data_IF_508816265913
#
_entry.id   IF_508816265913
#
_cell.length_a   1.000
_cell.length_b   1.000
_cell.length_c   1.000
_cell.angle_alpha   90.00
_cell.angle_beta   90.00
_cell.angle_gamma   90.00
#
_symmetry.space_group_name_H-M   'P 1'
#
loop_
_entity.id
_entity.type
_entity.pdbx_description
1 polymer ?
#
# COMPACT_ATOMS: atom_id res chain seq x y z
N UNK A 1 8.02 18.90 22.54
CA UNK A 1 6.60 19.07 21.30
C UNK A 1 5.88 17.38 21.29
N UNK A 2 4.29 18.40 21.73
CA UNK A 2 3.62 16.93 21.69
C UNK A 2 3.45 16.15 20.21
N UNK A 3 3.67 15.17 20.15
CA UNK A 3 3.61 14.78 18.80
C UNK A 3 1.86 14.93 18.83
N UNK A 4 1.35 15.01 18.01
CA UNK A 4 0.05 15.04 17.51
C UNK A 4 -0.73 14.02 17.51
N UNK A 5 -1.81 13.55 18.33
CA UNK A 5 -1.93 12.34 17.97
C UNK A 5 -3.47 11.65 17.38
N UNK A 6 -2.39 10.37 16.61
CA UNK A 6 -2.45 10.17 14.90
C UNK A 6 -4.52 10.16 15.25
N UNK A 7 -5.32 10.85 14.16
CA UNK A 7 -6.63 11.23 14.23
C UNK A 7 -6.80 9.97 14.03
N UNK A 8 -6.57 8.84 13.70
CA UNK A 8 -7.01 7.14 13.12
C UNK A 8 -8.01 6.49 14.40
N UNK A 9 -8.75 5.80 14.34
CA UNK A 9 -9.61 5.07 14.92
C UNK A 9 -8.97 3.64 14.85
N UNK A 10 -9.35 2.79 15.94
CA UNK A 10 -9.34 0.86 15.94
C UNK A 10 -9.31 0.76 14.74
N UNK A 11 -11.24 1.10 14.76
CA UNK A 11 -12.09 1.12 13.41
C UNK A 11 -11.67 1.58 11.90
N UNK A 12 -10.93 2.32 11.96
CA UNK A 12 -9.90 3.09 10.77
C UNK A 12 -8.90 1.81 10.14
N UNK A 13 -8.09 1.62 11.38
CA UNK A 13 -7.25 0.74 10.99
C UNK A 13 -7.29 -0.62 10.53
N UNK A 14 -8.19 -1.65 11.41
CA UNK A 14 -9.47 -2.36 11.38
C UNK A 14 -9.52 -2.66 9.60
N UNK A 15 -10.31 -1.40 9.00
CA UNK A 15 -10.88 -1.38 8.01
C UNK A 15 -9.65 -1.23 7.00
N UNK A 16 -8.91 -0.72 7.07
CA UNK A 16 -7.50 -0.20 6.47
C UNK A 16 -6.59 -1.69 5.87
N UNK A 17 -6.36 -2.64 7.00
CA UNK A 17 -5.72 -4.22 7.54
C UNK A 17 -6.31 -4.74 6.64
N UNK A 18 -7.87 -4.95 6.21
CA UNK A 18 -8.32 -5.86 5.66
C UNK A 18 -8.11 -5.08 3.98
N UNK A 19 -8.59 -3.91 3.97
CA UNK A 19 -7.58 -3.45 2.67
C UNK A 19 -6.66 -3.63 1.72
N UNK A 20 -5.55 -3.52 2.48
CA UNK A 20 -4.41 -4.16 2.42
C UNK A 20 -3.79 -5.16 2.80
N UNK A 21 -4.97 -5.78 3.29
CA UNK A 21 -5.01 -7.70 2.71
C UNK A 21 -5.26 -8.03 1.62
N UNK A 22 -6.37 -7.67 1.41
CA UNK A 22 -7.09 -7.91 0.26
C UNK A 22 -6.25 -7.67 -1.05
N UNK A 23 -6.01 -6.59 -1.01
CA UNK A 23 -4.94 -6.01 -2.06
C UNK A 23 -3.56 -6.68 -2.37
N UNK A 24 -3.05 -7.47 -1.38
CA UNK A 24 -1.63 -8.30 -0.80
C UNK A 24 -2.42 -9.67 -1.67
N UNK A 25 -3.54 -9.93 -1.54
CA UNK A 25 -3.96 -11.50 -2.44
C UNK A 25 -4.19 -11.41 -3.21
N UNK A 26 -4.67 -10.17 -4.39
CA UNK A 26 -4.79 -9.88 -5.39
C UNK A 26 -3.57 -9.68 -6.43
N UNK A 27 -2.32 -9.60 -5.33
CA UNK A 27 -0.98 -9.06 -6.04
C UNK A 27 -0.41 -10.37 -6.39
N UNK A 28 -0.65 -11.54 -4.80
CA UNK A 28 -0.05 -12.18 -4.97
C UNK A 28 -0.52 -13.46 -6.05
N UNK A 29 -1.92 -13.37 -6.23
CA UNK A 29 -2.45 -13.92 -7.21
C UNK A 29 -2.02 -13.90 -8.62
N UNK A 30 -1.91 -12.24 -8.44
CA UNK A 30 -1.03 -12.30 -10.39
C UNK A 30 0.05 -12.48 -10.69
N UNK A 31 0.96 -12.66 -9.45
CA UNK A 31 2.11 -12.47 -8.96
C UNK A 31 2.35 -14.16 -9.74
N UNK A 32 1.59 -14.95 -9.21
CA UNK A 32 1.21 -16.52 -9.42
C UNK A 32 1.15 -16.86 -10.76
N UNK A 33 0.53 -15.86 -11.60
CA UNK A 33 0.03 -15.84 -12.70
C UNK A 33 1.11 -15.82 -13.66
N UNK A 34 1.62 -14.89 -13.36
CA UNK A 34 2.80 -14.55 -14.09
C UNK A 34 4.04 -15.32 -13.93
N UNK A 35 4.34 -15.74 -12.80
CA UNK A 35 5.28 -17.05 -12.67
C UNK A 35 4.57 -18.12 -12.92
N UNK A 36 3.48 -18.07 -13.78
CA UNK A 36 2.71 -19.74 -14.15
C UNK A 36 2.79 -19.39 -15.71
N UNK A 37 4.17 -18.05 -16.65
CA UNK A 37 3.93 -18.27 -17.73
C UNK A 37 3.07 -16.82 -18.10
N UNK A 38 1.48 -16.92 -17.44
CA UNK A 38 0.32 -16.58 -18.10
C UNK A 38 1.01 -14.67 -18.68
N UNK A 39 0.37 -14.91 -19.96
CA UNK A 39 0.33 -12.84 -20.24
C UNK A 39 -0.64 -12.16 -19.05
N UNK A 40 -0.22 -11.49 -17.99
CA UNK A 40 -1.35 -10.94 -17.12
C UNK A 40 -0.74 -9.47 -17.64
N UNK A 41 -1.82 -8.73 -17.63
CA UNK A 41 -1.94 -7.01 -17.46
C UNK A 41 -1.77 -6.64 -15.90
N UNK A 42 -1.19 -5.76 -16.14
CA UNK A 42 -0.75 -4.77 -14.76
C UNK A 42 -1.45 -3.32 -14.67
N UNK A 43 -2.34 -3.03 -16.01
CA UNK A 43 -3.19 -1.63 -15.60
C UNK A 43 -3.60 -1.50 -15.27
N UNK A 44 -3.86 -2.43 -13.99
CA UNK A 44 -4.87 -2.45 -12.76
C UNK A 44 -4.33 -1.79 -11.68
N UNK A 45 -3.07 -1.89 -11.98
CA UNK A 45 -2.16 -1.26 -10.54
C UNK A 45 -0.76 -0.10 -11.11
N UNK A 46 -1.88 1.17 -10.85
CA UNK A 46 -0.95 2.15 -10.46
C UNK A 46 0.40 2.35 -9.67
N UNK A 47 0.12 1.95 -8.36
CA UNK A 47 1.50 1.52 -8.23
C UNK A 47 3.15 0.90 -8.85
N UNK A 48 2.23 -0.25 -9.97
CA UNK A 48 3.26 -0.75 -10.56
C UNK A 48 3.76 0.51 -11.42
N UNK A 49 2.99 1.07 -11.58
CA UNK A 49 3.37 1.80 -12.77
C UNK A 49 4.64 2.90 -12.51
N UNK A 50 5.33 3.01 -11.30
CA UNK A 50 6.12 3.71 -10.80
C UNK A 50 7.65 2.73 -10.84
N UNK A 51 7.15 1.67 -11.33
CA UNK A 51 8.50 0.75 -11.67
C UNK A 51 9.60 1.24 -12.94
N UNK A 52 11.01 1.22 -12.76
CA UNK A 52 11.75 1.11 -13.57
C UNK A 52 11.38 0.46 -15.01
N UNK A 53 11.54 1.08 -16.52
CA UNK A 53 10.65 0.74 -17.53
C UNK A 53 11.53 -0.68 -18.16
N UNK A 54 12.90 -0.93 -17.01
CA UNK A 54 13.38 -2.45 -17.66
C UNK A 54 13.30 -3.27 -16.66
N UNK A 55 12.21 -3.19 -15.55
CA UNK A 55 12.13 -3.97 -14.60
C UNK A 55 10.95 -5.36 -14.85
N UNK A 56 10.81 -6.07 -14.99
CA UNK A 56 9.83 -7.60 -15.00
C UNK A 56 8.83 -7.70 -14.42
N UNK A 57 7.91 -8.23 -14.77
CA UNK A 57 6.57 -8.40 -14.49
C UNK A 57 6.48 -8.70 -12.74
N UNK A 58 6.97 -10.13 -12.78
CA UNK A 58 7.45 -10.45 -11.45
C UNK A 58 7.96 -9.39 -10.28
N UNK A 59 8.88 -8.70 -10.43
CA UNK A 59 9.81 -7.91 -9.92
C UNK A 59 8.96 -7.09 -9.00
N UNK A 60 8.07 -6.25 -10.24
CA UNK A 60 7.49 -5.15 -9.76
C UNK A 60 6.34 -5.56 -8.74
N UNK A 61 5.51 -6.76 -9.33
CA UNK A 61 4.14 -7.08 -8.24
C UNK A 61 5.21 -7.64 -6.77
N UNK A 62 6.37 -8.23 -6.94
CA UNK A 62 7.10 -8.47 -6.10
C UNK A 62 7.14 -7.18 -4.62
N UNK A 63 7.94 -6.25 -5.40
CA UNK A 63 7.81 -4.35 -5.00
C UNK A 63 6.93 -3.94 -4.14
N UNK A 64 5.90 -4.61 -4.98
CA UNK A 64 4.38 -3.90 -4.55
C UNK A 64 3.80 -4.94 -3.24
N UNK A 65 3.97 -6.09 -3.29
CA UNK A 65 3.55 -7.17 -2.36
C UNK A 65 4.67 -6.57 -0.75
N UNK A 66 6.01 -6.29 -0.88
CA UNK A 66 6.56 -6.02 -0.18
C UNK A 66 6.03 -4.64 0.35
N UNK A 67 5.73 -3.76 -0.55
CA UNK A 67 5.18 -2.25 0.19
C UNK A 67 3.74 -2.35 1.12
N UNK A 68 3.55 -3.18 0.36
CA UNK A 68 1.85 -3.45 0.74
C UNK A 68 1.67 -3.73 2.04
N UNK A 69 2.84 -5.15 2.27
CA UNK A 69 2.90 -5.90 4.14
C UNK A 69 3.75 -4.89 4.58
N UNK A 70 4.74 -4.00 4.01
CA UNK A 70 5.30 -3.03 4.83
C UNK A 70 4.02 -1.75 5.73
N UNK A 71 3.19 -1.88 4.84
CA UNK A 71 2.08 -1.00 5.13
C UNK A 71 1.31 -2.05 6.11
N UNK A 72 0.67 -2.83 5.83
CA UNK A 72 0.02 -3.42 6.83
C UNK A 72 0.59 -3.56 8.50
N UNK A 73 2.78 -3.89 8.29
CA UNK A 73 3.03 -3.66 10.05
C UNK A 73 2.86 -2.50 10.44
N UNK A 74 2.87 -1.29 9.30
CA UNK A 74 2.67 -0.20 10.45
C UNK A 74 1.20 0.36 10.74
N UNK A 75 0.71 -0.15 9.91
CA UNK A 75 -0.74 0.38 9.89
C UNK A 75 -1.54 0.53 11.73
N UNK A 76 -0.86 -0.02 12.97
CA UNK A 76 -0.74 0.24 14.17
C UNK A 76 0.10 1.14 14.49
N UNK A 77 0.52 1.84 13.78
CA UNK A 77 2.15 2.54 14.02
C UNK A 77 0.88 3.94 13.95
N UNK A 78 1.75 4.86 15.78
CA UNK A 78 0.79 6.38 15.56
C UNK A 78 1.27 6.82 14.10
N UNK A 79 2.33 7.36 13.73
CA UNK A 79 2.70 7.78 12.30
C UNK A 79 2.22 7.27 11.21
N UNK A 80 1.18 6.26 11.05
CA UNK A 80 0.48 5.65 9.87
C UNK A 80 -0.12 6.97 9.22
N UNK A 81 0.26 6.94 8.21
CA UNK A 81 -0.63 8.21 7.10
C UNK A 81 -0.22 9.53 7.28
N UNK A 82 1.18 10.14 8.49
CA UNK A 82 1.45 11.03 8.47
C UNK A 82 2.24 11.31 6.94
N UNK A 83 2.19 12.69 6.51
CA UNK A 83 2.61 12.83 5.41
C UNK A 83 3.58 14.13 5.30
N UNK A 84 5.26 14.11 5.95
CA UNK A 84 5.73 14.95 6.12
C UNK A 84 5.82 16.48 5.23
N UNK A 85 5.53 16.17 3.83
CA UNK A 85 5.34 17.65 2.80
C UNK A 85 4.31 18.17 3.29
N UNK A 86 3.07 17.74 3.72
CA UNK A 86 1.90 18.46 3.85
C UNK A 86 1.85 18.61 5.32
N UNK A 87 3.04 18.21 6.35
CA UNK A 87 2.89 18.12 7.83
C UNK A 87 1.72 17.87 8.48
N UNK A 88 0.64 16.44 8.33
CA UNK A 88 -0.21 16.34 8.62
C UNK A 88 -0.27 15.57 8.50
N UNK A 89 -1.43 14.82 8.66
CA UNK A 89 -2.24 12.97 8.80
C UNK A 89 -2.85 13.37 7.19
N UNK A 90 -2.79 12.04 6.46
CA UNK A 90 -3.16 12.14 5.42
C UNK A 90 -5.08 12.03 5.87
N UNK A 91 -6.01 12.67 5.09
CA UNK A 91 -7.98 12.07 5.05
C UNK A 91 -8.09 10.93 5.43
N UNK A 92 -8.80 10.52 6.40
CA UNK A 92 -9.13 8.87 6.57
C UNK A 92 -9.77 8.64 5.32
N UNK A 93 -10.58 9.56 4.29
CA UNK A 93 -10.92 8.83 3.21
C UNK A 93 -9.80 8.94 2.01
N UNK A 94 -8.66 9.60 2.40
CA UNK A 94 -7.67 9.71 0.82
C UNK A 94 -7.39 8.14 1.28
N UNK A 95 -7.21 7.40 2.57
CA UNK A 95 -6.94 6.24 3.52
C UNK A 95 -8.02 4.92 2.99
N UNK A 96 -8.70 5.49 3.22
CA UNK A 96 -10.27 4.52 2.73
C UNK A 96 -10.12 4.12 1.36
N UNK A 97 -9.88 5.15 0.40
CA UNK A 97 -9.57 4.47 -0.68
C UNK A 97 -8.19 4.09 -1.59
N UNK A 98 -7.14 4.23 -0.45
CA UNK A 98 -5.80 3.95 -0.79
C UNK A 98 -5.21 3.77 0.56
N UNK A 99 -5.05 2.88 0.87
CA UNK A 99 -4.26 2.56 2.34
C UNK A 99 -2.82 2.21 2.20
N UNK A 100 -2.56 1.74 1.16
CA UNK A 100 -1.40 1.54 0.51
C UNK A 100 -0.49 2.98 0.05
N UNK A 101 -0.87 3.83 -0.21
CA UNK A 101 -0.57 5.18 -0.52
C UNK A 101 1.02 5.57 0.24
N UNK A 102 2.02 5.57 -1.05
CA UNK A 102 3.34 6.00 -0.22
C UNK A 102 3.17 6.97 0.13
N UNK A 103 3.21 7.75 1.62
CA UNK A 103 3.82 9.05 2.30
C UNK A 103 4.59 8.71 3.09
N UNK A 104 6.00 9.36 3.04
CA UNK A 104 6.69 9.34 4.36
C UNK A 104 6.21 9.88 5.89
N UNK A 105 6.36 8.98 6.33
CA UNK A 105 6.57 9.25 7.79
C UNK A 105 8.04 11.16 8.70
#
# INVERSE_FOLDING_TARGET
MAEEPSPYTAEDRDRWRKALLSKGKEVSDKLAEVLAGKDVELSDFELVQRGEPAETKDKRLRRLLDHLMSRLRAVDDPRFGYDEARRGFVAVVELDEAPWLDVAP
#
